data_IF_607572757520
#
_entry.id   IF_607572757520
#
_cell.length_a   1.000
_cell.length_b   1.000
_cell.length_c   1.000
_cell.angle_alpha   90.00
_cell.angle_beta   90.00
_cell.angle_gamma   90.00
#
_symmetry.space_group_name_H-M   'P 1'
#
loop_
_entity.id
_entity.type
_entity.pdbx_description
1 polymer ?
#
# COMPACT_ATOMS: atom_id res chain seq x y z
N UNK A 1 -0.78 -10.17 12.95
CA UNK A 1 -1.40 -8.84 12.83
C UNK A 1 -2.90 -8.06 12.74
N UNK A 2 -2.68 -7.04 13.76
CA UNK A 2 -3.60 -6.32 13.98
C UNK A 2 -4.18 -5.57 13.16
N UNK A 3 -4.99 -6.15 12.37
CA UNK A 3 -5.92 -5.19 11.06
C UNK A 3 -6.89 -4.33 11.54
N UNK A 4 -7.17 -4.14 12.94
CA UNK A 4 -8.04 -3.29 13.70
C UNK A 4 -6.54 -1.69 13.64
N UNK A 5 -5.23 -1.96 13.57
CA UNK A 5 -4.47 -0.96 13.85
C UNK A 5 -4.08 -0.59 11.86
N UNK A 6 -4.32 -1.45 11.45
CA UNK A 6 -3.81 -1.66 9.56
C UNK A 6 -5.40 -0.44 8.97
N UNK A 7 -6.29 -0.75 9.30
CA UNK A 7 -7.30 0.21 8.88
C UNK A 7 -7.99 1.32 9.05
N UNK A 8 -6.97 2.15 8.95
CA UNK A 8 -6.98 3.26 9.30
C UNK A 8 -7.83 4.30 8.46
N UNK A 9 -8.23 5.61 8.59
CA UNK A 9 -9.30 6.23 7.53
C UNK A 9 -8.18 6.50 6.40
N UNK A 10 -6.55 6.80 6.87
CA UNK A 10 -5.69 7.52 6.15
C UNK A 10 -5.35 6.05 5.02
N UNK A 11 -5.51 4.40 5.34
CA UNK A 11 -4.96 3.43 4.73
C UNK A 11 -6.60 3.41 3.45
N UNK A 12 -7.66 3.22 4.28
CA UNK A 12 -8.27 3.15 3.60
C UNK A 12 -8.81 4.27 2.19
N UNK A 13 -8.54 5.32 2.67
CA UNK A 13 -8.33 6.38 1.32
C UNK A 13 -7.59 6.06 0.40
N UNK A 14 -6.25 5.57 0.55
CA UNK A 14 -5.49 4.80 0.20
C UNK A 14 -5.90 3.86 -0.71
N UNK A 15 -6.36 2.63 -0.44
CA UNK A 15 -6.85 1.65 -1.00
C UNK A 15 -7.73 2.64 -1.90
N UNK A 16 -8.51 3.05 -1.89
CA UNK A 16 -10.03 3.35 -2.36
C UNK A 16 -8.67 4.25 -3.88
N UNK A 17 -8.12 4.89 -3.69
CA UNK A 17 -7.55 5.83 -4.93
C UNK A 17 -6.79 4.55 -5.67
N UNK A 18 -6.11 3.61 -5.07
CA UNK A 18 -5.59 2.67 -5.70
C UNK A 18 -6.68 1.75 -6.96
N UNK A 19 -7.80 1.57 -6.28
CA UNK A 19 -8.55 1.17 -6.63
C UNK A 19 -9.62 1.68 -7.84
N UNK A 20 -9.51 3.19 -7.92
CA UNK A 20 -9.79 3.94 -8.80
C UNK A 20 -8.80 4.05 -9.69
N UNK A 21 -7.43 4.01 -9.40
CA UNK A 21 -6.08 3.91 -10.55
C UNK A 21 -6.33 2.93 -11.77
N UNK A 22 -6.83 2.19 -11.29
CA UNK A 22 -7.31 0.35 -12.32
C UNK A 22 -5.49 -0.11 -11.77
N UNK A 23 -5.39 0.44 -10.93
CA UNK A 23 -3.33 -0.18 -10.69
C UNK A 23 -3.38 -1.38 -9.62
N UNK A 24 -4.85 -1.61 -9.53
CA UNK A 24 -4.41 -2.58 -7.93
C UNK A 24 -2.80 -3.41 -7.92
N UNK A 25 -3.57 -4.28 -8.69
CA UNK A 25 -2.37 -5.89 -8.79
C UNK A 25 -1.01 -4.75 -8.97
N UNK A 26 -0.67 -3.92 -9.93
CA UNK A 26 0.68 -3.90 -10.06
C UNK A 26 1.24 -2.97 -8.67
N UNK A 27 0.29 -2.25 -7.98
CA UNK A 27 0.77 -1.51 -6.74
C UNK A 27 0.58 -2.77 -5.51
N UNK A 28 -0.23 -3.81 -5.56
CA UNK A 28 0.26 -4.47 -4.72
C UNK A 28 1.21 -5.06 -4.89
N UNK A 29 1.47 -6.13 -5.68
CA UNK A 29 2.90 -6.62 -6.70
C UNK A 29 4.44 -5.31 -6.10
N UNK A 30 4.46 -3.95 -6.11
CA UNK A 30 5.26 -3.25 -5.74
C UNK A 30 5.30 -3.19 -4.25
N UNK A 31 4.45 -3.05 -3.84
CA UNK A 31 4.18 -2.95 -2.37
C UNK A 31 4.62 -4.41 -1.77
N UNK A 32 4.65 -5.60 -2.17
CA UNK A 32 5.32 -6.56 -1.53
C UNK A 32 6.54 -6.81 -2.06
N UNK A 33 7.21 -6.41 -3.07
CA UNK A 33 8.89 -6.22 -3.06
C UNK A 33 9.23 -5.50 -1.66
N UNK A 34 8.16 -4.02 -1.70
CA UNK A 34 9.04 -3.18 -0.78
C UNK A 34 9.06 -3.59 0.70
N UNK A 35 8.06 -4.36 1.01
CA UNK A 35 8.13 -5.54 2.30
C UNK A 35 9.46 -6.48 2.30
N UNK A 36 9.26 -7.14 1.42
CA UNK A 36 10.23 -7.77 0.99
C UNK A 36 12.14 -6.97 1.40
N UNK A 37 12.16 -6.21 1.08
CA UNK A 37 13.43 -5.14 1.00
C UNK A 37 13.33 -4.47 2.53
N UNK A 38 11.78 -4.29 3.04
CA UNK A 38 12.19 -3.50 4.44
C UNK A 38 11.35 -4.20 5.17
N UNK A 39 12.11 -5.32 5.54
CA UNK A 39 11.01 -6.26 6.42
C UNK A 39 10.32 -5.64 8.06
N UNK A 40 10.76 -4.57 8.08
CA UNK A 40 10.63 -3.99 9.55
C UNK A 40 9.74 -2.61 9.31
N UNK A 41 9.93 -1.93 7.72
CA UNK A 41 8.69 -1.06 7.60
C UNK A 41 6.97 -1.43 7.82
N UNK A 42 6.42 -0.51 8.24
CA UNK A 42 4.39 -0.87 7.89
C UNK A 42 4.27 -1.31 6.85
N UNK A 43 2.92 -2.03 6.46
CA UNK A 43 2.28 -2.29 5.83
C UNK A 43 1.67 -0.73 4.72
N UNK A 44 1.39 -0.01 5.18
CA UNK A 44 1.20 1.39 5.18
C UNK A 44 1.79 2.32 4.76
N UNK A 45 3.31 1.81 4.89
CA UNK A 45 4.45 2.99 4.22
C UNK A 45 4.73 2.18 2.88
N UNK A 46 5.24 0.97 2.92
CA UNK A 46 5.45 0.03 1.60
C UNK A 46 3.70 0.34 0.70
N UNK A 47 2.72 0.70 1.08
CA UNK A 47 1.70 0.90 0.23
C UNK A 47 1.90 1.91 -0.65
N UNK A 48 2.39 2.91 0.43
CA UNK A 48 2.16 3.92 0.18
C UNK A 48 3.74 4.59 -1.16
N UNK A 49 4.63 3.80 -1.05
CA UNK A 49 5.53 3.89 -1.66
C UNK A 49 5.55 3.36 -2.89
N UNK A 50 4.60 2.51 -2.99
CA UNK A 50 4.20 1.68 -4.14
C UNK A 50 3.49 2.29 -5.01
N UNK A 51 2.28 2.50 -4.34
CA UNK A 51 1.53 3.75 -4.87
C UNK A 51 2.29 5.11 -5.67
N UNK A 52 3.10 5.70 -4.69
CA UNK A 52 3.76 6.98 -5.36
C UNK A 52 4.80 6.62 -6.61
N UNK A 53 4.84 5.07 -7.07
CA UNK A 53 6.01 4.72 -7.73
C UNK A 53 5.32 4.74 -9.00
N UNK A 54 3.70 4.25 -9.34
CA UNK A 54 2.80 4.63 -9.84
C UNK A 54 2.01 5.71 -10.30
N UNK A 55 2.65 6.79 -9.58
CA UNK A 55 1.98 8.12 -9.56
C UNK A 55 0.54 8.15 -9.43
N UNK A 56 0.12 7.67 -8.48
CA UNK A 56 -1.11 7.37 -7.62
C UNK A 56 -1.53 8.83 -6.56
#
# INVERSE_FOLDING_TARGET
>A
MDLGKTLTPEFCELVNRIEESGLAAEVIATALLEMKEHPKGSPLVCLQIAAYDWDI
#
